data_IF_911260481450
#
_entry.id   IF_911260481450
#
_cell.length_a   1.000
_cell.length_b   1.000
_cell.length_c   1.000
_cell.angle_alpha   90.00
_cell.angle_beta   90.00
_cell.angle_gamma   90.00
#
_symmetry.space_group_name_H-M   'P 1'
#
loop_
_entity.id
_entity.type
_entity.pdbx_description
1 polymer ?
#
# COMPACT_ATOMS: atom_id res chain seq x y z
N UNK A 1 18.98 -7.22 11.65
CA UNK A 1 17.84 -6.86 10.65
C UNK A 1 16.93 -6.05 11.78
N UNK A 2 16.93 -5.09 12.19
CA UNK A 2 16.36 -4.23 12.56
C UNK A 2 15.51 -3.20 11.62
N UNK A 3 16.07 -2.08 11.30
CA UNK A 3 16.18 -0.97 10.42
C UNK A 3 15.11 -1.27 9.61
N UNK A 4 14.89 -2.00 9.17
CA UNK A 4 13.45 -2.38 8.56
C UNK A 4 12.23 -2.47 8.94
N UNK A 5 12.13 -3.04 10.08
CA UNK A 5 11.05 -3.68 10.73
C UNK A 5 10.55 -2.58 11.26
N UNK A 6 11.33 -1.08 11.67
CA UNK A 6 11.03 -0.02 12.39
C UNK A 6 10.58 1.01 11.14
N UNK A 7 11.16 0.98 10.18
CA UNK A 7 10.42 1.72 8.68
C UNK A 7 9.39 0.96 8.32
N UNK A 8 8.30 0.01 8.50
CA UNK A 8 7.31 -0.48 8.38
C UNK A 8 6.51 0.49 9.14
N UNK A 9 6.78 -0.31 10.55
CA UNK A 9 6.01 0.78 11.58
C UNK A 9 5.34 2.28 11.43
N UNK A 10 6.48 3.05 10.36
CA UNK A 10 6.46 4.59 10.61
C UNK A 10 5.61 4.57 9.11
N UNK A 11 5.61 3.78 8.32
CA UNK A 11 4.32 4.05 6.64
C UNK A 11 3.56 5.08 7.42
N UNK A 12 3.24 6.04 6.56
CA UNK A 12 2.18 6.48 6.63
C UNK A 12 0.77 6.07 6.19
N UNK A 13 -0.33 5.88 6.70
CA UNK A 13 -1.47 5.52 6.10
C UNK A 13 -2.11 5.91 5.20
N UNK A 14 -3.03 5.87 4.02
CA UNK A 14 -3.73 6.31 3.15
C UNK A 14 -5.10 6.18 2.85
N UNK A 15 -5.64 7.23 2.96
CA UNK A 15 -7.28 7.61 3.64
C UNK A 15 -8.06 7.82 2.16
N UNK A 16 -7.41 8.06 1.22
CA UNK A 16 -8.00 8.50 -0.33
C UNK A 16 -8.50 10.12 -0.38
N UNK A 17 -8.10 10.82 0.33
CA UNK A 17 -8.32 12.05 0.63
C UNK A 17 -7.51 13.24 -0.94
N UNK A 18 -8.67 13.65 -0.65
CA UNK A 18 -7.92 14.93 -2.24
C UNK A 18 -6.60 15.95 -1.98
N UNK A 19 -6.12 15.66 -0.46
CA UNK A 19 -4.80 16.51 -0.27
C UNK A 19 -3.94 15.58 0.07
N UNK A 20 -4.18 14.23 -0.28
CA UNK A 20 -2.89 12.55 -0.15
C UNK A 20 -2.61 12.55 -2.00
N UNK A 21 -1.03 12.36 -1.80
CA UNK A 21 -0.47 11.88 -2.99
C UNK A 21 -0.83 10.81 -2.88
N UNK A 22 -1.57 9.75 -3.55
CA UNK A 22 -1.56 8.10 -3.69
C UNK A 22 0.04 8.14 -4.33
N UNK A 23 0.40 8.44 -5.38
CA UNK A 23 1.72 8.38 -6.41
C UNK A 23 3.14 8.14 -5.55
N UNK A 24 3.02 9.50 -4.69
CA UNK A 24 3.64 9.42 -3.27
C UNK A 24 4.09 8.49 -2.66
N UNK A 25 2.75 8.25 -1.92
CA UNK A 25 2.37 7.02 -0.46
C UNK A 25 2.68 6.27 -1.30
N UNK A 26 2.41 5.45 -2.68
CA UNK A 26 2.80 4.60 -3.20
C UNK A 26 4.35 4.23 -3.22
N UNK A 27 5.02 5.20 -3.68
CA UNK A 27 6.62 5.27 -4.15
C UNK A 27 7.04 5.07 -2.59
N UNK A 28 6.41 5.76 -1.29
CA UNK A 28 7.60 5.29 0.08
C UNK A 28 6.80 3.91 0.40
N UNK A 29 6.10 3.24 0.34
CA UNK A 29 5.73 1.92 0.30
C UNK A 29 6.07 1.31 -0.10
N UNK A 30 6.59 1.36 -1.20
CA UNK A 30 7.17 0.42 -2.32
C UNK A 30 8.70 0.07 -1.96
N UNK A 31 9.45 1.42 -1.18
CA UNK A 31 10.61 1.84 -1.13
C UNK A 31 11.03 0.77 0.29
N UNK A 32 9.89 0.87 1.04
CA UNK A 32 10.46 0.10 2.26
C UNK A 32 9.66 -0.95 2.30
N UNK A 33 9.25 -1.46 1.49
CA UNK A 33 8.60 -2.97 1.53
C UNK A 33 10.01 -3.87 0.48
N UNK A 34 10.60 -2.92 -0.69
CA UNK A 34 11.94 -3.85 -0.98
C UNK A 34 13.23 -3.44 -0.34
N UNK A 35 13.62 -2.60 0.48
CA UNK A 35 14.35 -2.81 1.77
C UNK A 35 14.14 -3.61 2.93
N UNK A 36 13.16 -3.85 3.30
CA UNK A 36 12.24 -5.23 4.00
C UNK A 36 11.96 -6.25 3.25
N UNK A 37 12.69 -6.71 1.86
CA UNK A 37 12.93 -7.78 0.91
C UNK A 37 11.56 -8.75 1.19
N UNK A 38 10.08 -7.55 1.23
CA UNK A 38 8.74 -7.90 1.11
C UNK A 38 8.77 -9.23 -0.17
N UNK A 39 8.65 -9.98 0.22
CA UNK A 39 7.77 -11.07 -1.18
C UNK A 39 6.42 -10.24 -1.68
N UNK A 40 6.34 -10.73 -3.28
CA UNK A 40 5.13 -9.67 -3.61
C UNK A 40 3.54 -9.92 -2.41
N UNK A 41 3.11 -11.47 -2.68
CA UNK A 41 2.21 -11.44 -1.78
C UNK A 41 2.19 -11.48 -0.68
N UNK A 42 3.24 -11.09 0.15
CA UNK A 42 3.47 -10.44 1.83
C UNK A 42 3.40 -8.85 1.63
N UNK A 43 3.78 -7.76 0.29
CA UNK A 43 3.62 -6.61 -0.07
C UNK A 43 2.26 -6.66 0.22
N UNK A 44 0.91 -7.53 -0.42
CA UNK A 44 -0.52 -7.38 -0.98
C UNK A 44 -1.44 -7.63 0.61
N UNK A 45 -0.50 -8.70 1.27
CA UNK A 45 -1.21 -8.10 2.66
C UNK A 45 -0.96 -7.18 3.66
N UNK A 46 0.79 -7.13 3.32
CA UNK A 46 0.93 -5.67 4.11
C UNK A 46 0.36 -4.01 4.10
N UNK A 47 0.34 -4.22 3.04
CA UNK A 47 0.02 -2.57 1.99
C UNK A 47 -1.98 -2.84 3.13
N UNK A 48 -2.68 -3.60 3.32
CA UNK A 48 -4.18 -3.79 3.38
C UNK A 48 -3.92 -2.95 4.89
N UNK A 49 -2.66 -3.19 5.87
CA UNK A 49 -2.87 -2.38 7.42
C UNK A 49 -2.56 -0.82 7.19
N UNK A 50 -2.19 -0.52 6.08
CA UNK A 50 -2.19 1.08 5.57
C UNK A 50 -2.81 1.59 4.83
N UNK A 51 -4.27 1.23 4.73
CA UNK A 51 -5.34 1.89 4.30
C UNK A 51 -6.36 2.06 5.22
N UNK A 52 -6.78 3.12 4.73
CA UNK A 52 -7.76 3.67 6.30
C UNK A 52 -8.77 4.33 5.14
N UNK A 53 -10.42 4.47 5.95
CA UNK A 53 -11.22 5.54 5.22
C UNK A 53 -11.49 4.83 4.00
N UNK A 54 -11.55 5.98 3.17
CA UNK A 54 -11.97 5.85 1.83
C UNK A 54 -11.21 4.67 0.71
N UNK A 55 -10.16 4.61 1.19
CA UNK A 55 -9.02 3.51 0.54
C UNK A 55 -9.13 2.46 1.11
N UNK A 56 -9.61 2.05 2.54
CA UNK A 56 -9.43 0.54 2.44
C UNK A 56 -11.07 0.10 2.32
N UNK A 57 -12.05 1.05 2.16
CA UNK A 57 -13.56 0.71 1.43
C UNK A 57 -13.18 -0.08 0.22
N UNK A 58 -12.80 1.05 -0.71
CA UNK A 58 -12.06 1.34 -2.07
C UNK A 58 -11.32 -0.12 -2.15
N UNK A 59 -10.74 -0.92 -1.46
CA UNK A 59 -9.50 -1.73 -1.25
C UNK A 59 -10.51 -3.00 -1.07
N UNK A 60 -11.70 -3.22 -0.30
CA UNK A 60 -12.33 -4.22 0.19
C UNK A 60 -13.64 -4.18 -0.94
N UNK A 61 -13.85 -3.51 -1.78
CA UNK A 61 -14.95 -3.65 -3.06
C UNK A 61 -14.18 -4.04 -4.12
N UNK A 62 -13.17 -3.47 -4.06
CA UNK A 62 -12.16 -4.11 -5.70
C UNK A 62 -11.18 -5.60 -5.40
N UNK A 63 -11.89 -5.58 -4.17
CA UNK A 63 -10.65 -7.22 -3.88
C UNK A 63 -10.42 -8.53 -4.91
N UNK A 64 -11.53 -8.56 -5.57
CA UNK A 64 -11.77 -9.57 -6.69
C UNK A 64 -11.17 -9.28 -7.70
N UNK A 65 -10.46 -8.35 -7.91
CA UNK A 65 -9.67 -7.78 -9.07
C UNK A 65 -8.01 -7.45 -8.70
N UNK A 66 -8.01 -7.28 -7.63
CA UNK A 66 -6.45 -6.87 -7.24
C UNK A 66 -5.96 -8.80 -6.39
N UNK A 67 -5.53 -8.86 -7.66
CA UNK A 67 -4.96 -10.61 -7.25
C UNK A 67 -3.26 -10.61 -6.83
N UNK A 68 -2.82 -9.50 -7.23
CA UNK A 68 -1.10 -9.27 -6.81
C UNK A 68 -0.35 -7.53 -6.51
N UNK A 69 0.22 -7.47 -6.09
CA UNK A 69 1.36 -6.42 -5.95
C UNK A 69 1.09 -5.46 -6.98
N UNK A 70 1.15 -6.15 -8.54
CA UNK A 70 1.42 -5.15 -9.61
C UNK A 70 -0.08 -4.63 -9.47
N UNK A 71 -0.82 -5.36 -9.46
CA UNK A 71 -2.70 -4.97 -9.89
C UNK A 71 -3.09 -3.97 -9.27
N UNK A 72 -2.70 -4.50 -7.58
CA UNK A 72 -2.78 -3.26 -6.51
C UNK A 72 -2.62 -1.92 -7.28
N UNK A 73 -1.30 -1.79 -7.51
CA UNK A 73 -0.55 -0.64 -7.84
C UNK A 73 -0.95 -0.16 -8.80
N UNK A 74 -1.73 -0.53 -10.38
CA UNK A 74 -2.55 -0.28 -10.80
C UNK A 74 -3.74 0.53 -10.72
N UNK A 75 -4.44 -0.40 -9.78
CA UNK A 75 -5.77 0.41 -9.21
C UNK A 75 -6.15 1.21 -8.70
N UNK A 76 -4.97 1.55 -7.58
CA UNK A 76 -4.72 2.33 -6.48
C UNK A 76 -4.39 3.73 -7.73
N UNK A 77 -3.86 4.16 -8.28
CA UNK A 77 -3.36 5.08 -9.08
C UNK A 77 -4.40 5.45 -9.78
N UNK A 78 -5.18 4.80 -10.05
CA UNK A 78 -6.55 4.77 -11.14
C UNK A 78 -7.80 5.33 -10.64
N UNK A 79 -7.63 5.15 -8.83
CA UNK A 79 -8.76 4.97 -8.20
C UNK A 79 -8.62 6.36 -7.23
N UNK A 80 -7.44 6.97 -6.95
CA UNK A 80 -6.62 8.46 -6.63
C UNK A 80 -5.91 9.10 -7.62
#
# INVERSE_FOLDING_TARGET
HTLAKEQIKRLAKFGGAHHEDVVKWLSDVEEVFTRAQLQPSNKLLAVQSYLIDSAEKWFRYNKSIILDWSTFKIAIVKAY
#
